data_IF_738822964705
#
_entry.id   IF_738822964705
#
_cell.length_a   1.000
_cell.length_b   1.000
_cell.length_c   1.000
_cell.angle_alpha   90.00
_cell.angle_beta   90.00
_cell.angle_gamma   90.00
#
_symmetry.space_group_name_H-M   'P 1'
#
loop_
_entity.id
_entity.type
_entity.pdbx_description
1 polymer ?
#
# COMPACT_ATOMS: atom_id res chain seq x y z
N UNK A 1 -13.37 7.86 17.82
CA UNK A 1 -13.51 9.32 18.38
C UNK A 1 -13.01 10.35 17.08
N UNK A 2 -13.67 11.52 16.47
CA UNK A 2 -12.76 12.76 15.55
C UNK A 2 -13.33 13.79 16.70
N UNK A 3 -11.87 14.31 17.39
CA UNK A 3 -12.31 15.68 18.38
C UNK A 3 -12.16 16.75 17.37
N UNK A 4 -12.82 17.59 17.39
CA UNK A 4 -12.33 18.69 16.69
C UNK A 4 -12.52 19.44 17.87
N UNK A 5 -11.21 20.90 17.96
CA UNK A 5 -11.32 21.94 18.35
C UNK A 5 -10.92 22.74 17.57
N UNK A 6 -12.15 24.35 17.57
CA UNK A 6 -11.63 25.54 16.98
C UNK A 6 -11.64 25.55 14.97
N UNK A 7 -12.21 24.15 14.66
CA UNK A 7 -12.50 23.96 13.18
C UNK A 7 -11.18 23.90 12.52
N UNK A 8 -10.16 23.48 13.03
CA UNK A 8 -8.78 22.99 12.67
C UNK A 8 -9.34 21.29 13.42
N UNK A 9 -8.89 20.12 12.74
CA UNK A 9 -8.79 18.92 13.10
C UNK A 9 -7.27 18.82 13.95
N UNK A 10 -8.03 18.49 15.06
CA UNK A 10 -6.33 18.74 16.45
C UNK A 10 -5.90 17.05 15.88
N UNK A 11 -4.52 17.32 15.18
CA UNK A 11 -3.91 16.14 15.20
C UNK A 11 -2.85 15.45 16.47
N UNK A 12 -4.24 15.10 17.09
CA UNK A 12 -3.69 14.22 18.23
C UNK A 12 -4.59 12.95 18.51
N UNK A 13 -4.96 12.21 17.15
CA UNK A 13 -5.42 11.04 17.54
C UNK A 13 -4.01 9.97 16.71
N UNK A 14 -3.62 9.17 17.52
CA UNK A 14 -2.42 8.18 17.28
C UNK A 14 -3.29 7.02 16.28
N UNK A 15 -3.33 7.01 15.33
CA UNK A 15 -3.04 6.25 13.72
C UNK A 15 -1.61 6.48 13.56
N UNK A 16 -0.60 5.43 14.01
CA UNK A 16 0.69 5.78 13.77
C UNK A 16 0.53 6.19 12.28
N UNK A 17 1.08 7.22 11.55
CA UNK A 17 1.24 7.30 10.32
C UNK A 17 2.80 6.27 10.42
N UNK A 18 2.69 5.50 9.51
CA UNK A 18 4.23 4.78 9.10
C UNK A 18 5.14 5.27 9.12
N UNK A 19 6.00 4.49 9.84
CA UNK A 19 7.86 5.47 9.82
C UNK A 19 8.50 5.29 8.29
N UNK A 20 8.47 6.39 7.19
CA UNK A 20 9.27 6.22 6.07
C UNK A 20 10.77 5.78 6.12
N UNK A 21 10.90 4.33 5.64
CA UNK A 21 12.72 4.39 5.71
C UNK A 21 13.11 4.39 4.25
N UNK A 22 14.11 4.79 3.82
CA UNK A 22 14.85 5.14 2.50
C UNK A 22 15.91 4.90 2.74
N UNK A 23 16.63 4.21 0.96
CA UNK A 23 17.88 4.29 0.84
C UNK A 23 18.01 4.98 -0.46
N UNK A 24 18.14 6.35 -0.28
CA UNK A 24 17.97 7.22 -2.09
C UNK A 24 19.44 7.45 -2.48
N UNK A 25 20.51 7.06 -1.54
CA UNK A 25 21.75 7.51 -2.62
C UNK A 25 21.59 6.54 -3.52
N UNK A 26 22.86 6.80 -4.50
CA UNK A 26 23.29 5.97 -5.87
C UNK A 26 23.35 4.16 -5.29
N UNK A 27 22.93 3.39 -4.35
CA UNK A 27 23.67 2.44 -3.59
C UNK A 27 22.80 1.35 -4.63
N UNK A 28 23.77 0.41 -5.38
CA UNK A 28 23.75 -0.91 -6.14
C UNK A 28 22.27 -1.61 -5.06
N UNK A 29 22.22 -1.28 -3.89
CA UNK A 29 21.23 -2.32 -2.70
C UNK A 29 20.36 -1.17 -2.46
N UNK A 30 19.98 -0.11 -2.82
CA UNK A 30 19.11 0.66 -2.25
C UNK A 30 17.52 0.36 -1.74
N UNK A 31 16.94 -0.21 -2.77
CA UNK A 31 16.08 -1.16 -2.54
C UNK A 31 15.65 -1.93 -1.22
N UNK A 32 16.80 -3.30 -1.51
CA UNK A 32 17.40 -3.96 -0.36
C UNK A 32 17.66 -3.52 1.02
N UNK A 33 18.25 -2.22 1.40
CA UNK A 33 18.70 -1.76 2.55
C UNK A 33 17.27 -1.45 2.91
N UNK A 34 16.59 -0.52 2.41
CA UNK A 34 14.98 0.37 3.12
C UNK A 34 14.62 -0.75 3.04
N UNK A 35 14.42 -2.00 2.66
CA UNK A 35 13.30 -2.98 3.24
C UNK A 35 13.91 -3.82 4.24
N UNK A 36 15.45 -4.27 4.45
CA UNK A 36 16.26 -4.55 5.35
C UNK A 36 15.98 -3.58 6.72
N UNK A 37 16.06 -2.15 6.81
CA UNK A 37 15.82 -1.46 8.24
C UNK A 37 14.54 -1.07 8.48
N UNK A 38 13.63 -0.93 7.36
CA UNK A 38 12.06 -1.50 7.45
C UNK A 38 11.28 -2.50 8.29
N UNK A 39 12.46 -3.79 8.10
CA UNK A 39 12.09 -4.49 9.06
C UNK A 39 12.84 -4.94 10.31
N UNK A 40 14.05 -4.53 10.45
CA UNK A 40 14.71 -4.40 11.48
C UNK A 40 14.68 -3.44 12.32
N UNK A 41 13.57 -2.21 12.22
CA UNK A 41 12.56 -1.76 13.45
C UNK A 41 11.58 -2.06 13.45
N UNK A 42 11.67 -3.29 13.63
CA UNK A 42 9.79 -4.20 13.91
C UNK A 42 8.60 -3.46 12.71
N UNK A 43 9.14 -3.33 11.80
CA UNK A 43 8.07 -2.58 10.84
C UNK A 43 7.42 -3.36 9.37
N UNK A 44 6.34 -3.54 9.47
CA UNK A 44 5.68 -3.98 8.12
C UNK A 44 6.08 -3.31 7.19
N UNK A 45 6.60 -3.25 5.85
CA UNK A 45 6.18 -2.58 5.01
C UNK A 45 4.75 -2.43 4.32
N UNK A 46 4.02 -1.31 3.70
CA UNK A 46 2.80 -1.55 3.45
C UNK A 46 2.94 -2.10 1.54
N UNK A 47 1.73 -2.53 1.05
CA UNK A 47 1.77 -2.79 0.12
C UNK A 47 1.16 -1.52 -0.50
N UNK A 48 1.26 -1.63 -1.83
CA UNK A 48 0.29 -0.78 -2.78
C UNK A 48 -0.97 -0.52 -2.46
N UNK A 49 -2.06 -1.50 -2.18
CA UNK A 49 -4.00 -1.52 -1.96
C UNK A 49 -3.27 -0.17 -0.69
N UNK A 50 -2.58 -0.56 0.26
CA UNK A 50 -2.47 0.30 2.14
C UNK A 50 -1.73 1.89 1.47
N UNK A 51 -0.65 1.87 0.44
CA UNK A 51 -0.51 3.37 0.75
C UNK A 51 -1.45 4.01 0.09
N UNK A 52 -2.25 3.79 -1.14
CA UNK A 52 -3.60 4.44 -1.64
C UNK A 52 -4.27 4.88 -1.06
N UNK A 53 -5.02 3.64 0.39
CA UNK A 53 -5.55 3.91 1.46
C UNK A 53 -4.95 5.49 2.23
N UNK A 54 -3.77 5.07 2.54
CA UNK A 54 -3.13 6.56 3.35
C UNK A 54 -3.29 7.72 2.94
N UNK A 55 -3.22 7.48 1.57
CA UNK A 55 -2.84 8.62 0.54
C UNK A 55 -4.55 9.37 0.68
N UNK A 56 -5.72 8.19 0.17
CA UNK A 56 -6.99 8.86 0.43
C UNK A 56 -7.56 9.61 2.27
N UNK A 57 -7.15 8.70 3.33
CA UNK A 57 -6.84 9.43 4.26
C UNK A 57 -5.95 10.56 4.61
N UNK A 58 -5.04 11.33 3.55
CA UNK A 58 -4.27 12.13 3.62
C UNK A 58 -4.39 13.41 2.84
N UNK A 59 -5.84 14.49 3.05
CA UNK A 59 -6.04 15.38 2.38
C UNK A 59 -5.17 16.60 1.93
N UNK A 60 -3.89 16.83 2.25
CA UNK A 60 -2.81 17.80 2.27
C UNK A 60 -2.08 17.32 1.25
N UNK A 61 -1.86 18.01 0.01
CA UNK A 61 -1.00 18.35 -1.27
C UNK A 61 0.18 18.12 -0.97
N UNK A 62 0.51 18.74 0.44
CA UNK A 62 2.23 19.07 0.52
C UNK A 62 2.57 17.89 1.59
N UNK A 63 1.71 17.17 2.15
CA UNK A 63 2.14 15.47 3.05
C UNK A 63 3.26 14.79 2.01
N UNK A 64 4.25 14.44 2.81
CA UNK A 64 4.97 13.34 2.48
C UNK A 64 4.23 12.19 1.28
N UNK A 65 3.01 11.60 2.34
CA UNK A 65 2.37 10.60 1.49
C UNK A 65 2.22 11.03 0.03
N UNK A 66 2.12 12.15 -0.78
CA UNK A 66 1.59 12.88 -1.81
C UNK A 66 2.53 13.13 -2.72
N UNK A 67 3.68 13.86 -1.66
CA UNK A 67 5.04 14.35 -2.41
C UNK A 67 6.10 13.49 -2.64
N UNK A 68 5.99 12.43 -2.38
CA UNK A 68 7.36 11.22 -2.32
C UNK A 68 6.47 10.37 -3.11
N UNK A 69 7.42 9.18 -3.98
CA UNK A 69 6.94 7.96 -4.25
C UNK A 69 7.31 6.93 -3.16
N UNK A 70 6.71 5.77 -3.56
CA UNK A 70 6.85 4.17 -2.29
C UNK A 70 6.98 3.09 -3.02
N UNK A 71 8.02 2.47 -2.74
CA UNK A 71 8.08 1.02 -3.23
C UNK A 71 7.69 0.69 -1.84
N UNK A 72 6.38 -0.44 -2.39
CA UNK A 72 5.80 -1.13 -1.65
C UNK A 72 5.89 -2.46 -1.57
N UNK A 73 5.11 -3.44 0.05
CA UNK A 73 5.30 -4.98 -0.47
C UNK A 73 4.14 -5.68 -1.15
N UNK A 74 4.11 -5.18 -2.59
CA UNK A 74 3.33 -5.74 -3.40
C UNK A 74 4.37 -6.38 -4.59
N UNK A 75 4.49 -7.34 -5.24
CA UNK A 75 4.67 -8.09 -6.16
C UNK A 75 4.32 -7.72 -7.54
N UNK A 76 4.93 -7.20 -8.72
CA UNK A 76 4.62 -8.53 -10.16
C UNK A 76 5.45 -9.20 -10.46
N UNK A 77 5.19 -10.40 -10.94
CA UNK A 77 5.44 -11.49 -11.59
C UNK A 77 5.37 -11.62 -12.73
N UNK A 78 6.22 -12.22 -13.68
CA UNK A 78 5.95 -12.52 -15.01
C UNK A 78 6.20 -14.32 -14.64
N UNK A 79 5.53 -15.03 -14.99
CA UNK A 79 5.24 -16.82 -15.10
C UNK A 79 4.90 -17.68 -15.79
N UNK A 80 5.87 -17.81 -16.97
CA UNK A 80 5.84 -18.38 -18.72
C UNK A 80 4.33 -17.57 -19.34
N UNK A 81 2.96 -17.79 -19.54
CA UNK A 81 2.29 -16.51 -20.15
C UNK A 81 1.14 -16.54 -19.04
N UNK A 82 1.65 -15.91 -17.74
CA UNK A 82 1.30 -15.56 -16.91
C UNK A 82 1.63 -14.59 -16.07
N UNK A 83 0.53 -13.33 -15.79
CA UNK A 83 0.84 -12.28 -14.81
C UNK A 83 0.34 -12.23 -13.26
N UNK A 84 1.25 -12.17 -12.64
CA UNK A 84 0.66 -12.29 -10.90
C UNK A 84 1.38 -11.15 -10.43
N UNK A 85 0.08 -10.42 -9.70
CA UNK A 85 0.45 -9.57 -8.49
C UNK A 85 0.25 -9.97 -7.31
N UNK A 86 0.53 -9.89 -6.20
CA UNK A 86 0.90 -10.31 -4.74
C UNK A 86 0.54 -8.79 -4.21
N UNK A 87 -0.14 -8.76 -2.98
CA UNK A 87 0.05 -8.29 -2.00
C UNK A 87 0.23 -8.73 -0.43
N UNK A 88 1.58 -8.46 0.08
CA UNK A 88 1.48 -9.07 1.20
C UNK A 88 3.00 -9.77 1.26
N UNK A 89 3.22 -10.05 2.50
CA UNK A 89 4.54 -10.45 2.83
C UNK A 89 5.07 -12.03 2.29
N UNK A 90 3.95 -12.62 1.73
CA UNK A 90 4.47 -14.27 1.39
C UNK A 90 4.50 -14.52 -0.48
N UNK A 91 5.74 -12.88 -0.53
CA UNK A 91 6.04 -13.29 -2.27
C UNK A 91 8.01 -12.96 -1.93
N UNK A 92 8.52 -13.55 -2.66
CA UNK A 92 10.00 -13.32 -2.45
C UNK A 92 10.39 -12.39 -2.38
N UNK A 93 10.11 -10.95 -3.03
CA UNK A 93 10.41 -9.83 -2.91
C UNK A 93 10.40 -8.85 -1.10
N UNK A 94 9.47 -9.36 -0.68
CA UNK A 94 9.30 -9.37 0.48
C UNK A 94 10.57 -9.57 1.09
N UNK A 95 11.45 -10.52 0.62
CA UNK A 95 13.23 -10.64 1.71
C UNK A 95 13.62 -10.11 1.30
N UNK A 96 14.87 -9.15 2.13
CA UNK A 96 15.60 -7.91 2.02
C UNK A 96 17.07 -8.86 1.25
N UNK A 97 17.41 -10.48 2.13
CA UNK A 97 18.67 -11.09 1.46
C UNK A 97 17.69 -11.48 -0.08
N UNK A 98 17.12 -11.77 -0.48
CA UNK A 98 16.08 -12.59 -1.52
C UNK A 98 16.31 -11.49 -2.58
N UNK A 99 16.02 -10.08 -2.63
CA UNK A 99 16.39 -8.89 -3.46
C UNK A 99 17.85 -8.13 -3.87
N UNK A 100 18.89 -8.89 -2.47
CA UNK A 100 19.96 -8.55 -2.78
C UNK A 100 20.57 -9.56 -3.35
N UNK A 101 20.25 -10.33 -3.24
CA UNK A 101 20.93 -12.18 -4.27
C UNK A 101 20.50 -11.75 -5.28
N UNK A 102 19.24 -11.09 -6.01
CA UNK A 102 18.70 -10.86 -7.33
C UNK A 102 20.19 -10.09 -7.86
N UNK A 103 19.80 -8.66 -7.20
CA UNK A 103 21.15 -8.07 -8.05
C UNK A 103 22.39 -8.43 -7.78
N UNK A 104 22.86 -9.19 -6.97
CA UNK A 104 24.03 -10.16 -7.29
C UNK A 104 24.48 -10.69 -8.47
N UNK A 105 23.14 -11.69 -8.20
CA UNK A 105 23.20 -12.71 -9.44
C UNK A 105 23.00 -12.10 -10.97
N UNK A 106 22.98 -10.65 -10.96
CA UNK A 106 22.40 -10.51 -12.32
C UNK A 106 21.19 -10.26 -12.40
N UNK A 107 19.91 -8.65 -12.99
CA UNK A 107 18.48 -8.11 -13.04
C UNK A 107 18.32 -8.76 -15.09
N UNK A 108 17.18 -9.05 -14.61
CA UNK A 108 16.72 -9.75 -16.47
C UNK A 108 15.32 -8.22 -16.31
N UNK A 109 16.26 -7.51 -17.86
CA UNK A 109 15.50 -5.99 -17.61
C UNK A 109 15.21 -5.17 -15.76
N UNK A 110 16.32 -5.22 -14.94
CA UNK A 110 15.79 -4.53 -13.66
C UNK A 110 15.21 -5.38 -12.51
N UNK A 111 14.54 -6.13 -13.13
CA UNK A 111 13.99 -7.24 -12.14
C UNK A 111 14.49 -8.65 -11.64
N UNK A 112 14.36 -8.86 -10.80
CA UNK A 112 14.40 -10.28 -10.21
C UNK A 112 14.37 -11.33 -10.71
N UNK A 113 15.79 -12.31 -11.52
CA UNK A 113 15.44 -13.62 -12.38
C UNK A 113 14.73 -14.46 -11.28
N UNK A 114 13.37 -15.18 -11.73
CA UNK A 114 13.12 -16.12 -10.31
C UNK A 114 13.75 -17.71 -10.53
N UNK A 115 13.58 -18.16 -9.12
CA UNK A 115 14.29 -19.41 -8.85
C UNK A 115 13.19 -20.55 -9.61
N UNK A 116 13.84 -22.03 -9.74
CA UNK A 116 13.03 -22.97 -10.23
C UNK A 116 12.25 -23.32 -9.18
N UNK A 117 12.28 -23.05 -7.73
CA UNK A 117 11.69 -23.13 -6.90
C UNK A 117 10.56 -22.20 -6.66
N UNK A 118 10.61 -20.25 -6.99
CA UNK A 118 9.80 -19.54 -6.90
C UNK A 118 8.92 -19.82 -8.37
N UNK A 119 9.16 -20.09 -9.24
CA UNK A 119 8.20 -20.30 -10.61
C UNK A 119 7.26 -21.56 -10.10
N UNK A 120 7.98 -22.67 -9.65
CA UNK A 120 7.21 -24.25 -9.51
C UNK A 120 5.73 -23.19 -8.30
N UNK A 121 6.34 -22.67 -7.68
CA UNK A 121 5.18 -22.01 -6.59
C UNK A 121 4.60 -21.37 -6.83
N UNK A 122 4.79 -20.37 -7.46
CA UNK A 122 3.72 -19.64 -8.59
C UNK A 122 2.48 -20.79 -9.39
N UNK A 123 3.33 -21.57 -10.26
CA UNK A 123 2.94 -21.91 -11.00
C UNK A 123 1.56 -22.93 -10.22
N UNK A 124 1.78 -23.93 -9.41
CA UNK A 124 1.10 -24.64 -8.16
C UNK A 124 0.26 -23.84 -7.60
N UNK A 125 0.14 -22.00 -7.73
CA UNK A 125 -0.76 -21.67 -6.64
C UNK A 125 -0.18 -21.67 -4.87
N UNK A 126 0.65 -22.10 -4.74
CA UNK A 126 1.69 -22.47 -3.62
C UNK A 126 1.40 -21.05 -2.76
N UNK A 127 1.62 -19.83 -3.06
CA UNK A 127 1.54 -18.52 -2.68
C UNK A 127 0.37 -18.27 -2.09
N UNK A 128 -0.07 -17.78 -1.14
CA UNK A 128 -1.31 -17.75 -0.14
C UNK A 128 -1.92 -16.77 -0.72
N UNK A 129 -3.72 -17.02 -1.19
CA UNK A 129 -4.14 -15.37 -1.14
C UNK A 129 -4.36 -15.50 -2.66
N UNK A 130 -3.26 -16.15 -3.93
CA UNK A 130 -4.01 -15.96 -5.31
C UNK A 130 -4.87 -16.71 -5.60
N UNK A 131 -5.55 -15.74 -6.33
CA UNK A 131 -6.73 -15.91 -7.26
C UNK A 131 -6.43 -15.97 -8.81
N UNK A 132 -7.25 -16.23 -9.63
CA UNK A 132 -7.38 -16.18 -10.88
C UNK A 132 -7.93 -14.93 -10.96
N UNK A 133 -8.02 -14.02 -12.19
CA UNK A 133 -8.63 -12.73 -12.40
C UNK A 133 -10.01 -12.69 -12.06
N UNK A 134 -10.58 -13.76 -12.74
CA UNK A 134 -11.84 -13.63 -12.37
C UNK A 134 -13.06 -13.79 -11.55
N UNK A 135 -11.88 -14.68 -10.37
CA UNK A 135 -12.55 -14.81 -8.91
C UNK A 135 -11.60 -13.12 -8.04
N UNK A 136 -10.91 -13.03 -8.69
CA UNK A 136 -10.45 -12.03 -7.68
C UNK A 136 -11.33 -10.88 -8.15
N UNK A 137 -11.61 -10.05 -9.31
CA UNK A 137 -12.69 -9.37 -10.10
C UNK A 137 -13.88 -9.79 -8.33
N UNK A 138 -14.47 -10.93 -8.85
CA UNK A 138 -16.18 -10.63 -8.59
C UNK A 138 -15.54 -10.93 -6.62
N UNK A 139 -14.38 -10.77 -5.65
CA UNK A 139 -14.52 -10.98 -4.26
C UNK A 139 -14.21 -9.75 -4.22
N UNK A 140 -13.59 -8.67 -4.74
CA UNK A 140 -12.90 -7.42 -4.42
C UNK A 140 -13.62 -6.50 -5.34
N UNK A 141 -14.92 -6.78 -5.64
CA UNK A 141 -15.96 -6.03 -6.69
C UNK A 141 -16.58 -4.96 -5.47
N UNK A 142 -16.77 -5.56 -4.24
CA UNK A 142 -17.71 -4.67 -3.08
C UNK A 142 -17.27 -4.61 -1.77
N UNK A 143 -15.62 -5.48 -1.40
CA UNK A 143 -15.33 -5.35 -0.61
C UNK A 143 -14.11 -5.26 -0.83
N UNK A 144 -13.00 -4.87 0.32
CA UNK A 144 -11.19 -4.87 0.48
C UNK A 144 -11.42 -6.27 0.84
N UNK A 145 -10.14 -6.69 0.14
CA UNK A 145 -9.14 -7.37 0.84
C UNK A 145 -8.30 -7.12 1.78
N UNK A 146 -8.36 -7.56 2.75
CA UNK A 146 -7.56 -7.26 4.14
C UNK A 146 -6.73 -8.52 4.09
N UNK A 147 -5.15 -8.10 4.04
CA UNK A 147 -3.90 -8.91 4.45
C UNK A 147 -3.83 -10.01 3.47
N UNK A 148 -2.43 -10.59 2.91
CA UNK A 148 -2.08 -11.40 1.81
C UNK A 148 -3.04 -11.77 0.71
N UNK A 149 -3.07 -11.10 -0.24
CA UNK A 149 -3.97 -11.57 -1.25
C UNK A 149 -3.21 -11.40 -2.88
N UNK A 150 -3.98 -11.92 -3.93
CA UNK A 150 -3.29 -11.59 -5.28
C UNK A 150 -3.99 -12.06 -6.12
N UNK A 151 -3.77 -11.71 -7.46
CA UNK A 151 -4.39 -11.85 -8.94
C UNK A 151 -3.26 -12.57 -9.89
N UNK A 152 -3.81 -13.43 -10.16
CA UNK A 152 -3.23 -14.66 -11.60
C UNK A 152 -3.74 -13.87 -12.88
N UNK A 153 -3.68 -13.44 -14.01
CA UNK A 153 -4.37 -13.07 -15.40
C UNK A 153 -3.04 -13.72 -16.79
N UNK A 154 -3.70 -14.03 -17.42
CA UNK A 154 -3.10 -14.29 -18.64
C UNK A 154 -2.44 -12.89 -18.91
N UNK A 155 -1.65 -13.44 -19.84
CA UNK A 155 -0.79 -12.06 -20.32
C UNK A 155 -1.05 -11.33 -21.53
N UNK A 156 -2.55 -12.42 -22.44
CA UNK A 156 -2.75 -11.55 -23.04
C UNK A 156 -4.48 -10.43 -22.71
N UNK A 157 -4.47 -11.08 -21.50
CA UNK A 157 -5.28 -9.72 -20.83
C UNK A 157 -4.65 -8.12 -21.02
N UNK A 158 -3.13 -8.25 -20.95
CA UNK A 158 -2.26 -7.40 -21.10
C UNK A 158 -1.69 -6.61 -22.47
N UNK A 159 -2.47 -7.24 -23.55
CA UNK A 159 -1.78 -7.41 -24.95
C UNK A 159 -2.31 -6.53 -25.72
N UNK A 160 -1.45 -5.13 -25.84
CA UNK A 160 -1.78 -4.36 -26.49
C UNK A 160 -1.97 -2.57 -25.54
N UNK A 161 -2.44 -3.59 -24.35
CA UNK A 161 -2.55 -1.76 -23.20
C UNK A 161 -0.85 -1.11 -23.53
N UNK A 162 -1.36 0.41 -23.49
CA UNK A 162 -0.17 0.98 -23.69
C UNK A 162 0.60 1.78 -21.98
N UNK A 163 1.77 1.64 -21.39
CA UNK A 163 2.37 2.08 -20.72
C UNK A 163 2.08 3.48 -20.58
N UNK A 164 1.11 4.26 -20.69
CA UNK A 164 0.98 5.76 -20.65
C UNK A 164 -0.05 6.40 -19.37
N UNK A 165 -0.02 7.50 -19.71
CA UNK A 165 -0.54 8.58 -18.69
C UNK A 165 -2.40 8.14 -19.13
N UNK A 166 -2.87 8.03 -18.77
CA UNK A 166 -4.48 7.37 -19.05
C UNK A 166 -5.55 8.47 -18.27
N UNK A 167 -6.31 8.89 -18.98
CA UNK A 167 -7.30 9.43 -17.80
C UNK A 167 -8.30 8.58 -16.94
N UNK A 168 -8.63 9.55 -15.98
CA UNK A 168 -9.26 8.65 -14.80
C UNK A 168 -10.67 7.52 -15.34
N UNK A 169 -11.17 7.99 -15.83
CA UNK A 169 -12.46 7.22 -16.17
C UNK A 169 -11.94 5.45 -16.88
N UNK A 170 -10.83 5.79 -18.15
CA UNK A 170 -10.22 4.63 -18.55
C UNK A 170 -9.50 3.79 -17.43
N UNK A 171 -8.79 4.40 -16.56
CA UNK A 171 -7.57 4.49 -15.93
C UNK A 171 -7.80 3.53 -14.90
N UNK A 172 -9.05 3.66 -14.15
CA UNK A 172 -10.31 2.71 -13.54
C UNK A 172 -10.73 1.46 -14.09
N UNK A 173 -11.17 1.37 -15.10
CA UNK A 173 -11.59 0.26 -15.86
C UNK A 173 -9.89 -0.62 -16.14
N UNK A 174 -8.94 -0.07 -16.36
CA UNK A 174 -7.97 -1.12 -16.80
C UNK A 174 -7.39 -1.90 -15.76
N UNK A 175 -7.33 -3.03 -16.35
CA UNK A 175 -6.95 -4.41 -15.47
C UNK A 175 -5.89 -4.43 -14.84
N UNK A 176 -4.19 -3.57 -15.38
CA UNK A 176 -3.30 -3.52 -14.62
C UNK A 176 -3.79 -2.70 -12.88
N UNK A 177 -4.50 -1.80 -13.72
CA UNK A 177 -4.60 -0.58 -12.34
C UNK A 177 -5.71 -1.30 -11.24
N UNK A 178 -6.88 -2.01 -11.59
CA UNK A 178 -7.08 -2.48 -10.65
C UNK A 178 -6.59 -4.19 -9.92
N UNK A 179 -5.57 -4.74 -10.52
CA UNK A 179 -4.64 -5.72 -10.01
C UNK A 179 -3.30 -4.56 -8.88
N UNK A 180 -3.05 -3.98 -9.12
CA UNK A 180 -2.22 -3.30 -8.36
C UNK A 180 -3.06 -2.36 -7.79
N UNK A 181 -3.87 -1.43 -7.73
CA UNK A 181 -4.75 -1.37 -6.52
C UNK A 181 -5.48 -2.15 -5.35
N UNK A 182 -5.43 -3.66 -6.29
CA UNK A 182 -6.04 -4.46 -4.98
C UNK A 182 -7.42 -4.21 -5.04
N UNK A 183 -8.05 -3.92 -6.18
CA UNK A 183 -9.25 -4.19 -6.35
C UNK A 183 -10.40 -2.65 -7.29
N UNK A 184 -11.17 -3.25 -7.84
CA UNK A 184 -11.78 -1.81 -8.50
C UNK A 184 -12.25 -0.82 -7.76
N UNK A 185 -12.82 -1.25 -6.44
CA UNK A 185 -13.18 -0.04 -5.76
C UNK A 185 -12.48 1.01 -5.09
N UNK A 186 -10.80 0.06 -4.62
CA UNK A 186 -9.74 1.08 -4.52
C UNK A 186 -8.97 2.24 -5.66
N UNK A 187 -9.18 1.14 -6.82
CA UNK A 187 -9.01 2.66 -7.85
C UNK A 187 -9.72 3.12 -8.20
N UNK A 188 -10.90 3.00 -7.88
CA UNK A 188 -12.10 4.66 -8.04
C UNK A 188 -12.08 5.47 -6.75
N UNK A 189 -11.91 4.59 -6.08
CA UNK A 189 -11.53 6.00 -4.56
C UNK A 189 -9.93 6.64 -4.22
N UNK A 190 -9.22 5.92 -5.33
CA UNK A 190 -7.99 6.58 -5.43
C UNK A 190 -8.06 7.20 -6.90
N UNK A 191 -8.87 7.19 -7.84
CA UNK A 191 -9.06 8.50 -8.77
C UNK A 191 -9.89 9.65 -8.59
N UNK A 192 -10.83 9.25 -7.41
CA UNK A 192 -11.42 10.34 -6.99
C UNK A 192 -10.36 11.26 -6.08
N UNK A 193 -9.80 10.62 -5.40
CA UNK A 193 -9.10 11.88 -4.79
C UNK A 193 -7.58 12.08 -5.57
N UNK A 194 -7.33 11.95 -7.12
CA UNK A 194 -6.51 12.06 -7.66
C UNK A 194 -7.19 13.05 -8.57
N UNK A 195 -8.76 12.78 -8.77
CA UNK A 195 -9.39 14.23 -9.01
C UNK A 195 -9.37 15.24 -8.32
N UNK A 196 -9.65 14.94 -7.03
CA UNK A 196 -9.35 16.41 -6.10
C UNK A 196 -8.10 17.37 -6.03
N UNK A 197 -6.88 16.02 -6.08
CA UNK A 197 -5.67 16.75 -6.60
C UNK A 197 -5.39 17.44 -7.84
N UNK A 198 -6.17 17.27 -8.84
CA UNK A 198 -6.27 18.17 -10.27
C UNK A 198 -5.30 17.27 -11.15
N UNK A 199 -5.24 16.05 -10.75
CA UNK A 199 -4.61 14.87 -11.51
C UNK A 199 -5.69 14.26 -12.40
N UNK A 200 -5.47 14.57 -13.87
CA UNK A 200 -6.42 13.74 -14.64
C UNK A 200 -6.20 12.69 -15.14
N UNK A 201 -4.41 12.54 -15.18
CA UNK A 201 -3.73 11.34 -16.47
C UNK A 201 -2.69 10.64 -15.32
N UNK A 202 -3.31 9.78 -14.32
CA UNK A 202 -2.13 9.30 -13.76
C UNK A 202 -1.67 8.06 -15.03
N UNK A 203 -0.72 8.10 -14.65
CA UNK A 203 0.52 6.72 -15.14
C UNK A 203 0.18 5.61 -14.79
N UNK A 204 0.08 4.41 -15.40
CA UNK A 204 -0.25 3.19 -15.50
C UNK A 204 0.69 2.33 -16.07
N UNK A 205 1.56 1.58 -15.71
CA UNK A 205 2.58 0.45 -16.32
C UNK A 205 2.68 -0.55 -15.51
N UNK A 206 2.62 -1.58 -16.31
CA UNK A 206 3.33 -3.12 -16.06
C UNK A 206 4.31 -3.53 -16.85
N UNK A 207 5.16 -3.72 -16.92
CA UNK A 207 6.66 -4.00 -17.91
C UNK A 207 6.47 -5.87 -18.01
N UNK A 208 5.72 -5.89 -18.32
CA UNK A 208 5.63 -7.62 -19.08
C UNK A 208 5.27 -7.96 -20.58
N UNK A 209 6.14 -9.17 -20.49
CA UNK A 209 6.03 -8.88 -22.50
C UNK A 209 6.34 -10.57 -22.54
N UNK A 210 5.11 -10.82 -23.72
CA UNK A 210 5.44 -12.40 -24.42
C UNK A 210 6.94 -12.44 -24.58
N UNK A 211 7.12 -13.78 -23.73
CA UNK A 211 8.19 -14.53 -24.45
C UNK A 211 9.72 -13.73 -23.36
N UNK A 212 9.26 -12.98 -22.23
CA UNK A 212 10.16 -12.58 -21.53
C UNK A 212 10.72 -13.76 -20.79
N UNK A 213 11.51 -13.52 -19.73
CA UNK A 213 11.88 -14.60 -18.84
C UNK A 213 11.13 -14.54 -17.37
N UNK A 214 10.83 -15.85 -16.72
CA UNK A 214 10.28 -15.92 -15.41
C UNK A 214 11.08 -14.83 -14.75
N UNK A 215 10.12 -13.84 -14.70
CA UNK A 215 11.10 -12.53 -13.37
C UNK A 215 10.17 -12.09 -12.26
N UNK A 216 10.40 -11.22 -10.86
CA UNK A 216 9.39 -10.51 -10.63
C UNK A 216 10.11 -9.08 -10.38
N UNK A 217 9.35 -7.69 -9.96
CA UNK A 217 9.67 -6.81 -9.55
C UNK A 217 8.89 -6.13 -8.40
N UNK A 218 8.53 -5.11 -7.54
CA UNK A 218 8.20 -4.76 -6.67
C UNK A 218 7.40 -3.52 -7.42
N UNK A 219 5.95 -3.16 -6.63
CA UNK A 219 5.26 -2.21 -7.08
C UNK A 219 5.50 -0.88 -6.57
N UNK A 220 6.12 -0.06 -7.44
CA UNK A 220 5.75 1.32 -6.98
C UNK A 220 4.52 2.30 -6.97
N UNK A 221 4.42 3.13 -6.05
CA UNK A 221 3.36 4.08 -6.29
C UNK A 221 4.19 5.50 -6.42
N UNK A 222 3.27 6.38 -7.73
CA UNK A 222 4.24 7.41 -7.99
C UNK A 222 3.81 8.83 -7.29
N UNK A 223 5.09 9.87 -7.17
CA UNK A 223 4.84 10.81 -6.57
C UNK A 223 4.13 12.44 -7.08
N UNK A 224 4.18 13.68 -6.88
CA UNK A 224 4.05 14.24 -7.28
C UNK A 224 4.31 15.00 -8.88
N UNK A 225 5.42 14.16 -9.13
CA UNK A 225 5.27 14.51 -10.97
C UNK A 225 5.34 13.32 -11.42
N UNK A 226 4.98 12.00 -11.04
CA UNK A 226 4.66 10.97 -12.09
C UNK A 226 3.62 10.12 -10.98
N UNK A 227 2.41 10.60 -10.93
CA UNK A 227 1.33 9.91 -10.38
C UNK A 227 1.10 8.70 -11.21
N UNK A 228 1.04 7.95 -10.30
CA UNK A 228 0.31 6.76 -10.78
C UNK A 228 1.12 4.97 -10.03
N UNK A 229 0.21 4.39 -10.91
CA UNK A 229 0.99 2.97 -10.32
C UNK A 229 2.08 2.48 -11.18
N UNK A 230 2.99 1.80 -10.54
CA UNK A 230 4.10 1.07 -11.68
C UNK A 230 4.63 -0.02 -10.87
N UNK A 231 3.94 -1.01 -11.95
CA UNK A 231 4.36 -2.14 -11.84
C UNK A 231 5.84 -3.04 -12.29
N UNK A 232 6.70 -2.03 -12.38
CA UNK A 232 8.30 -2.26 -12.63
C UNK A 232 9.68 -1.47 -11.91
N UNK A 233 9.00 -1.67 -10.53
CA UNK A 233 10.54 -1.16 -9.52
C UNK A 233 12.00 -1.52 -9.89
N UNK A 234 12.88 -0.69 -10.22
CA UNK A 234 14.10 -0.79 -10.43
C UNK A 234 14.68 -1.63 -9.31
N UNK A 235 14.84 -2.53 -8.89
CA UNK A 235 15.75 -3.24 -7.90
C UNK A 235 16.82 -3.23 -7.54
N UNK A 236 18.28 -2.54 -8.02
CA UNK A 236 19.30 -2.50 -7.70
C UNK A 236 19.24 -0.66 -7.51
N UNK A 237 18.89 -0.08 -7.29
CA UNK A 237 18.63 1.37 -7.16
C UNK A 237 18.00 1.76 -5.83
N UNK A 238 17.27 3.08 -5.82
CA UNK A 238 16.85 3.61 -4.78
C UNK A 238 15.35 2.89 -4.20
N UNK A 239 15.25 3.08 -2.84
CA UNK A 239 14.15 2.13 -1.89
C UNK A 239 13.23 2.91 -1.04
N UNK A 240 11.98 3.53 -0.85
CA UNK A 240 11.46 4.35 -0.16
C UNK A 240 10.09 3.46 0.12
N UNK A 241 9.87 2.83 1.73
CA UNK A 241 8.90 2.20 1.81
C UNK A 241 8.33 2.95 3.32
N UNK A 242 7.40 3.03 3.02
CA UNK A 242 6.51 3.03 4.52
C UNK A 242 6.22 1.60 5.58
N UNK A 243 6.53 1.99 6.49
CA UNK A 243 6.86 0.92 7.83
C UNK A 243 5.75 1.04 8.86
N UNK A 244 4.62 -0.11 9.40
CA UNK A 244 3.72 0.20 10.36
C UNK A 244 4.48 -0.47 11.12
N UNK A 245 3.70 -0.30 12.41
CA UNK A 245 4.30 -1.50 13.83
C UNK A 245 3.24 -2.68 13.19
N UNK A 246 3.41 -3.48 13.82
CA UNK A 246 2.19 -4.88 13.52
C UNK A 246 1.74 -4.27 14.73
N UNK A 247 0.59 -4.25 14.31
CA UNK A 247 -0.46 -4.38 15.28
C UNK A 247 -0.64 -5.51 16.57
N UNK A 248 -0.66 -5.26 17.78
CA UNK A 248 -0.81 -6.62 18.92
C UNK A 248 -2.23 -7.22 18.02
N UNK A 249 -2.01 -8.34 17.99
CA UNK A 249 -3.17 -9.59 17.71
C UNK A 249 -4.33 -9.01 18.96
N UNK A 250 -5.33 -8.85 18.60
CA UNK A 250 -6.28 -8.74 19.61
C UNK A 250 -6.91 -7.64 20.62
N UNK A 251 -7.57 -6.75 19.32
CA UNK A 251 -8.79 -6.02 19.99
C UNK A 251 -10.02 -7.09 19.11
N UNK A 252 -10.47 -8.06 19.43
CA UNK A 252 -11.86 -8.52 18.74
C UNK A 252 -12.46 -7.11 18.72
N UNK A 253 -13.42 -6.52 17.57
CA UNK A 253 -14.08 -5.84 17.25
C UNK A 253 -15.53 -6.77 17.45
N UNK A 254 -15.80 -5.77 18.94
CA UNK A 254 -17.04 -6.76 19.42
C UNK A 254 -18.01 -5.36 19.46
N UNK A 255 -18.62 -4.81 18.35
CA UNK A 255 -19.52 -4.09 18.27
C UNK A 255 -20.36 -4.39 19.43
N UNK A 256 -20.75 -3.61 20.52
CA UNK A 256 -22.46 -2.95 20.82
C UNK A 256 -22.46 -2.08 20.92
N UNK A 257 -23.47 -1.09 19.92
CA UNK A 257 -23.64 0.41 20.10
C UNK A 257 -23.46 0.41 21.76
N UNK A 258 -22.51 1.36 22.01
CA UNK A 258 -22.58 2.18 23.69
C UNK A 258 -23.39 3.36 23.51
N UNK A 259 -24.70 2.52 24.01
CA UNK A 259 -24.96 3.87 24.68
C UNK A 259 -24.33 4.63 25.52
N UNK A 260 -24.25 5.77 25.46
CA UNK A 260 -23.70 6.18 26.21
C UNK A 260 -24.33 6.82 27.39
N UNK A 261 -23.76 6.15 28.29
CA UNK A 261 -24.60 6.14 29.87
C UNK A 261 -22.93 7.60 30.82
N UNK A 262 -23.62 8.38 30.93
CA UNK A 262 -23.46 9.52 31.99
C UNK A 262 -23.80 9.10 33.32
N UNK A 263 -22.48 8.59 33.63
CA UNK A 263 -22.86 8.38 35.24
C UNK A 263 -22.07 9.90 36.04
N UNK A 264 -22.68 10.57 36.65
CA UNK A 264 -21.64 11.56 38.31
C UNK A 264 -21.17 10.26 38.89
N UNK A 265 -20.42 10.88 39.32
CA UNK A 265 -19.43 10.05 40.59
C UNK A 265 -19.40 10.96 41.37
N UNK A 266 -20.21 12.26 42.39
CA UNK A 266 -19.71 13.20 42.97
C UNK A 266 -19.98 14.10 42.31
N UNK A 267 -19.54 15.22 42.98
CA UNK A 267 -19.58 17.24 42.52
C UNK A 267 -18.57 17.00 41.29
N UNK A 268 -17.48 16.72 41.17
CA UNK A 268 -16.19 17.03 40.65
C UNK A 268 -15.97 15.69 39.36
N UNK A 269 -15.97 14.73 39.55
CA UNK A 269 -15.73 13.39 38.71
C UNK A 269 -17.08 13.12 37.60
N UNK A 270 -16.50 13.05 36.47
CA UNK A 270 -17.43 12.29 35.54
C UNK A 270 -16.68 11.25 34.69
N UNK A 271 -17.97 10.16 34.50
CA UNK A 271 -17.28 8.82 34.66
C UNK A 271 -17.81 8.08 32.89
N UNK A 272 -17.10 8.85 31.99
CA UNK A 272 -17.42 8.00 30.61
C UNK A 272 -16.36 6.96 30.19
N UNK A 273 -17.16 6.02 29.74
CA UNK A 273 -16.62 4.45 29.41
C UNK A 273 -15.69 3.78 30.15
N UNK A 274 -15.84 3.71 31.37
CA UNK A 274 -15.35 3.29 32.42
C UNK A 274 -14.18 3.80 32.93
N UNK A 275 -13.84 4.85 32.31
CA UNK A 275 -12.49 6.10 32.76
C UNK A 275 -13.44 7.11 33.25
N UNK A 276 -12.66 7.43 34.69
CA UNK A 276 -12.85 8.79 35.60
C UNK A 276 -11.92 9.60 34.69
N UNK A 277 -13.19 10.84 34.69
CA UNK A 277 -12.30 12.27 34.56
C UNK A 277 -12.64 13.29 35.54
N UNK A 278 -11.52 14.11 35.48
CA UNK A 278 -11.68 15.66 36.38
C UNK A 278 -11.64 16.29 35.45
N UNK A 279 -12.69 17.33 35.86
CA UNK A 279 -12.71 18.87 34.53
C UNK A 279 -12.52 19.55 35.02
N UNK A 280 -11.31 20.15 34.01
CA UNK A 280 -10.21 20.91 34.38
C UNK A 280 -10.83 22.36 34.51
N UNK A 281 -11.22 23.68 35.58
CA UNK A 281 -11.48 24.86 35.47
C UNK A 281 -10.77 25.34 34.52
N UNK A 282 -11.67 26.08 32.99
CA UNK A 282 -11.25 26.89 32.21
C UNK A 282 -10.83 28.38 32.92
N UNK A 283 -9.30 28.52 33.27
CA UNK A 283 -8.95 29.73 34.00
C UNK A 283 -8.85 30.57 32.65
N UNK A 284 -9.49 31.19 32.54
CA UNK A 284 -9.04 32.96 31.80
C UNK A 284 -8.03 33.29 30.83
N UNK A 285 -8.62 33.37 29.67
CA UNK A 285 -7.61 33.65 28.38
C UNK A 285 -7.30 34.99 28.57
N UNK A 286 -5.96 35.11 28.79
CA UNK A 286 -5.50 36.51 28.64
C UNK A 286 -6.11 37.63 26.99
N UNK A 287 -6.36 38.57 27.64
CA UNK A 287 -7.13 39.68 26.67
C UNK A 287 -5.90 40.41 26.13
N UNK A 288 -5.34 40.10 25.14
CA UNK A 288 -5.37 41.60 24.30
C UNK A 288 -5.83 41.42 22.52
#
# INVERSE_FOLDING_TARGET
MIITIDGKINRTSPLPFGEIIEDIKDSKYGVANALRDTIAKGLKPLTSPRVLDLRNDCPDSNDSMWTNWYTTASGVYNVGNQVIVVHGPNHPLTDHQRVRSAVEQGLVNYGAKLTEQETQAFKERKVEGLRDYETFLRETQDQDLEEQFGAVADLSLFKGLPNDYMKLAKWVEDPRTIMLSGGKRRAEAYAEMLNKKKVEKPYINLDVQKGQADRGRLVFVGDGNFYGLFGFDILYYCGRFVGVAAEPQGVTKNEAPLETRLERVGTDLIRLDGRLYMPVPVSLAPKQ
#
